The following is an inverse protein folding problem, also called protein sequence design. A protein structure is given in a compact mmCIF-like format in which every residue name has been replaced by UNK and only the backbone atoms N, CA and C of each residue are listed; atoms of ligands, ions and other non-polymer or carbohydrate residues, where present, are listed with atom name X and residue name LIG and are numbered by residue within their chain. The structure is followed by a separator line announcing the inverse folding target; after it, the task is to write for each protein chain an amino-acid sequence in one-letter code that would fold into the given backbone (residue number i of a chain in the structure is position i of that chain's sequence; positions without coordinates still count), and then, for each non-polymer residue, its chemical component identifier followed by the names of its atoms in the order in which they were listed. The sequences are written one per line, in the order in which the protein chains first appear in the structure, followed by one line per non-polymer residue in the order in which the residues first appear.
data_IF_365092668386
#
_entry.id   IF_365092668386
#
_cell.length_a   1.000
_cell.length_b   1.000
_cell.length_c   1.000
_cell.angle_alpha   90.00
_cell.angle_beta   90.00
_cell.angle_gamma   90.00
#
_symmetry.space_group_name_H-M   'P 1'
#
loop_
_entity.id
_entity.type
_entity.pdbx_description
1 polymer ?
#
# COMPACT_ATOMS: atom_id res chain seq x y z
N UNK A 1 14.40 -8.20 -10.58
CA UNK A 1 15.54 -7.25 -11.91
C UNK A 1 14.80 -5.76 -11.69
N UNK A 2 15.42 -4.55 -12.29
CA UNK A 2 15.23 -3.67 -12.74
C UNK A 2 14.87 -2.84 -13.97
N UNK A 3 13.83 -2.33 -14.54
CA UNK A 3 13.36 -2.14 -15.30
C UNK A 3 12.49 -0.57 -15.71
N UNK A 4 12.67 -0.24 -16.98
CA UNK A 4 11.09 0.66 -16.91
C UNK A 4 10.10 0.42 -17.48
N UNK A 5 9.14 0.91 -16.83
CA UNK A 5 6.91 0.34 -17.94
C UNK A 5 6.53 1.94 -18.27
N UNK A 6 6.45 1.80 -19.39
CA UNK A 6 5.58 2.72 -19.80
C UNK A 6 3.86 2.89 -19.88
N UNK A 7 3.53 3.83 -18.78
CA UNK A 7 1.66 4.01 -18.92
C UNK A 7 1.91 5.23 -18.71
N UNK A 8 0.56 5.83 -18.44
CA UNK A 8 -0.02 7.51 -18.40
C UNK A 8 1.17 8.70 -19.50
N UNK A 9 2.15 8.12 -20.33
CA UNK A 9 2.62 9.07 -20.85
C UNK A 9 4.09 9.59 -20.39
N UNK A 10 4.08 7.99 -19.13
CA UNK A 10 5.59 8.20 -17.89
C UNK A 10 6.26 7.08 -18.36
N UNK A 11 7.67 7.38 -18.05
CA UNK A 11 8.46 5.98 -17.96
C UNK A 11 8.86 5.78 -16.81
N UNK A 12 8.17 4.47 -15.95
CA UNK A 12 8.18 4.58 -15.01
C UNK A 12 9.48 3.66 -14.49
N UNK A 13 10.12 3.61 -13.01
CA UNK A 13 11.43 2.56 -12.45
C UNK A 13 10.68 1.29 -11.86
N UNK A 14 11.02 0.34 -12.63
CA UNK A 14 10.30 -1.00 -11.47
C UNK A 14 11.26 -1.54 -11.38
N UNK A 15 11.09 -2.47 -9.70
CA UNK A 15 12.02 -3.43 -9.50
C UNK A 15 11.28 -4.68 -8.99
N UNK A 16 11.26 -5.66 -9.56
CA UNK A 16 10.72 -6.74 -9.33
C UNK A 16 11.57 -8.26 -8.85
N UNK A 17 11.08 -8.92 -8.03
CA UNK A 17 11.89 -10.04 -7.42
C UNK A 17 10.78 -11.31 -7.27
N UNK A 18 11.39 -12.14 -7.93
CA UNK A 18 10.98 -13.62 -7.95
C UNK A 18 10.90 -14.50 -6.92
N UNK A 19 10.64 -15.35 -6.44
CA UNK A 19 10.71 -16.50 -5.81
C UNK A 19 12.59 -17.14 -5.76
N UNK A 20 12.93 -17.31 -4.98
CA UNK A 20 14.35 -18.11 -5.29
C UNK A 20 14.83 -19.36 -5.31
N UNK A 21 13.51 -20.26 -4.88
CA UNK A 21 13.27 -21.60 -4.76
C UNK A 21 13.29 -22.28 -5.95
N UNK A 22 13.80 -23.38 -6.49
CA UNK A 22 13.64 -24.48 -6.72
C UNK A 22 13.04 -25.58 -6.22
N UNK A 23 11.93 -25.72 -6.13
CA UNK A 23 11.07 -26.88 -5.54
C UNK A 23 9.99 -26.59 -4.29
N UNK A 24 10.24 -25.13 -3.74
CA UNK A 24 9.24 -23.99 -2.88
C UNK A 24 7.86 -23.93 -3.71
N UNK A 25 7.03 -23.65 -3.10
CA UNK A 25 5.58 -23.36 -3.34
C UNK A 25 5.48 -22.17 -3.93
N UNK A 26 5.77 -21.67 -5.45
CA UNK A 26 5.54 -20.26 -5.87
C UNK A 26 4.00 -20.10 -5.10
N UNK A 27 3.74 -19.34 -4.56
CA UNK A 27 2.43 -18.20 -4.33
C UNK A 27 1.92 -17.76 -5.99
N UNK A 28 0.54 -18.21 -6.04
CA UNK A 28 -0.46 -17.15 -7.39
C UNK A 28 -0.31 -15.96 -6.98
N UNK A 29 -0.10 -15.31 -5.86
CA UNK A 29 -0.38 -13.92 -5.11
C UNK A 29 0.65 -12.90 -5.39
N UNK A 30 0.58 -12.23 -6.19
CA UNK A 30 1.62 -10.66 -6.53
C UNK A 30 1.59 -10.16 -5.57
N UNK A 31 2.63 -9.51 -5.12
CA UNK A 31 2.68 -8.22 -4.51
C UNK A 31 3.23 -6.93 -5.15
N UNK A 32 1.98 -6.10 -5.18
CA UNK A 32 2.50 -4.99 -5.45
C UNK A 32 3.04 -3.76 -4.72
N UNK A 33 3.74 -2.84 -4.27
CA UNK A 33 4.31 -2.03 -2.89
C UNK A 33 4.11 -0.71 -3.57
N UNK A 34 4.04 0.27 -3.03
CA UNK A 34 3.63 1.62 -3.39
C UNK A 34 4.17 2.61 -2.41
N UNK A 35 4.99 3.13 -2.27
CA UNK A 35 5.63 4.72 -1.84
C UNK A 35 4.31 5.63 -1.54
N UNK A 36 5.26 6.24 -0.49
CA UNK A 36 4.11 7.50 -0.27
C UNK A 36 4.28 8.84 -1.16
N UNK A 37 3.87 9.95 -0.48
CA UNK A 37 4.25 11.12 -1.66
C UNK A 37 5.37 11.95 -1.00
N UNK A 38 5.74 13.21 -1.71
CA UNK A 38 6.95 13.87 -1.38
C UNK A 38 8.33 13.53 -1.94
N UNK A 39 9.58 12.70 -0.56
CA UNK A 39 10.31 12.26 -1.32
C UNK A 39 10.62 10.55 -1.30
N UNK A 40 9.60 10.27 -1.23
CA UNK A 40 9.40 8.87 -1.90
C UNK A 40 9.66 7.93 -2.66
N UNK A 41 10.30 6.47 -2.56
CA UNK A 41 10.58 6.42 -3.88
C UNK A 41 10.53 4.73 -3.66
N UNK A 42 10.80 3.96 -4.79
CA UNK A 42 10.82 2.35 -4.54
C UNK A 42 11.83 1.81 -3.68
N UNK A 43 12.88 2.56 -3.75
CA UNK A 43 13.98 2.30 -2.88
C UNK A 43 13.70 1.36 -1.49
N UNK A 44 13.35 2.66 -0.76
CA UNK A 44 12.98 2.32 0.48
C UNK A 44 11.56 1.03 0.49
N UNK A 45 11.11 0.68 -0.49
CA UNK A 45 10.39 -0.62 -0.33
C UNK A 45 10.85 -1.47 -0.63
N UNK A 46 12.10 -1.58 -1.59
CA UNK A 46 12.86 -2.71 -2.36
C UNK A 46 13.09 -3.94 -0.69
N UNK A 47 13.49 -3.58 0.24
CA UNK A 47 13.90 -4.64 1.30
C UNK A 47 12.33 -5.43 1.75
N UNK A 48 11.17 -4.80 1.71
CA UNK A 48 9.92 -5.90 1.98
C UNK A 48 9.41 -6.32 0.61
N UNK A 49 10.06 -6.15 -0.73
CA UNK A 49 9.73 -6.63 -1.64
C UNK A 49 10.67 -7.98 -1.96
N UNK A 50 12.11 -7.79 -1.21
CA UNK A 50 12.67 -9.21 -1.17
C UNK A 50 12.42 -9.96 -0.01
N UNK A 51 12.19 -9.52 0.86
CA UNK A 51 11.45 -10.11 1.92
C UNK A 51 9.88 -10.84 1.51
N UNK A 52 8.87 -10.46 1.12
CA UNK A 52 7.74 -11.37 -0.23
C UNK A 52 8.40 -12.28 -1.07
N UNK A 53 9.26 -11.97 -2.06
CA UNK A 53 10.09 -12.63 -2.65
C UNK A 53 10.61 -13.77 -2.01
N UNK A 54 11.09 -13.73 -1.07
CA UNK A 54 11.47 -14.70 -0.22
C UNK A 54 10.79 -15.69 0.63
N UNK A 55 9.77 -15.14 0.89
CA UNK A 55 8.47 -15.69 1.26
C UNK A 55 7.85 -16.47 0.40
N UNK A 56 7.96 -16.28 -0.53
CA UNK A 56 7.50 -17.18 -1.91
C UNK A 56 6.48 -16.51 -2.88
N UNK A 57 6.62 -15.24 -2.79
CA UNK A 57 5.49 -14.44 -3.23
C UNK A 57 6.20 -13.37 -4.38
N UNK A 58 6.08 -13.40 -5.78
CA UNK A 58 6.52 -12.35 -6.81
C UNK A 58 6.12 -11.33 -5.98
N UNK A 59 7.00 -10.20 -6.21
CA UNK A 59 6.92 -8.85 -6.17
C UNK A 59 7.68 -8.04 -6.48
N UNK A 60 6.86 -6.73 -6.38
CA UNK A 60 7.32 -5.46 -7.18
C UNK A 60 7.25 -4.45 -6.31
N UNK A 61 7.97 -3.22 -6.86
CA UNK A 61 7.87 -1.94 -5.91
C UNK A 61 8.33 -0.68 -7.24
N UNK A 62 7.92 0.35 -7.04
CA UNK A 62 8.01 1.12 -8.42
C UNK A 62 7.99 2.48 -8.02
N UNK A 63 8.61 3.40 -8.73
CA UNK A 63 8.39 5.05 -9.12
C UNK A 63 7.13 5.45 -9.63
N UNK A 64 6.55 6.44 -9.04
CA UNK A 64 5.33 7.06 -9.46
C UNK A 64 6.43 8.22 -10.32
N UNK A 65 5.02 8.38 -11.31
CA UNK A 65 5.91 9.91 -12.10
C UNK A 65 6.36 11.49 -10.75
N UNK A 66 7.67 11.44 -12.00
CA UNK A 66 7.89 12.56 -10.29
C UNK A 66 9.17 11.98 -9.64
N UNK A 67 9.03 11.13 -9.37
CA UNK A 67 9.61 9.77 -8.07
C UNK A 67 10.93 9.55 -8.56
N UNK A 68 11.77 9.73 -7.70
CA UNK A 68 12.65 8.02 -7.76
C UNK A 68 13.70 8.54 -9.31
N UNK A 69 13.91 7.52 -10.42
CA UNK A 69 14.19 7.30 -11.35
C UNK A 69 13.16 7.40 -12.72
N UNK A 70 11.95 7.51 -12.04
CA UNK A 70 11.36 7.68 -13.22
C UNK A 70 10.54 9.15 -13.74
N UNK A 71 10.30 9.28 -15.19
CA UNK A 71 10.18 10.64 -15.46
C UNK A 71 8.88 11.16 -15.42
N UNK A 72 8.70 12.13 -16.28
CA UNK A 72 7.77 13.31 -15.22
C UNK A 72 8.29 14.31 -13.89
N UNK A 73 6.70 15.12 -13.69
CA UNK A 73 7.15 16.07 -12.44
C UNK A 73 6.49 15.52 -11.35
N UNK A 74 6.50 15.91 -10.05
CA UNK A 74 6.14 15.59 -9.06
C UNK A 74 4.41 16.45 -9.04
N UNK A 75 4.95 17.75 -9.28
CA UNK A 75 3.76 18.77 -9.56
C UNK A 75 2.73 18.51 -10.40
N UNK A 76 2.88 17.90 -11.53
CA UNK A 76 1.63 17.34 -12.47
C UNK A 76 0.97 15.86 -12.22
N UNK A 77 1.37 15.54 -10.87
CA UNK A 77 0.81 14.23 -10.51
C UNK A 77 -0.37 14.29 -9.69
N UNK A 78 -0.86 13.93 -9.82
CA UNK A 78 -2.10 13.96 -8.83
C UNK A 78 -2.92 12.44 -8.88
N UNK A 79 -3.67 12.06 -7.61
CA UNK A 79 -4.15 10.77 -7.16
C UNK A 79 -5.00 10.72 -8.53
N UNK A 80 -5.39 10.73 -9.36
CA UNK A 80 -6.21 9.91 -10.66
C UNK A 80 -5.07 9.64 -11.40
N UNK A 81 -3.78 10.42 -11.43
CA UNK A 81 -2.47 9.54 -12.42
C UNK A 81 -1.70 8.34 -11.62
N UNK A 82 -1.84 8.79 -10.32
CA UNK A 82 -1.26 8.08 -9.12
C UNK A 82 -2.14 6.26 -9.39
N UNK A 83 -3.64 6.41 -9.75
CA UNK A 83 -4.18 5.12 -9.76
C UNK A 83 -3.66 4.64 -11.03
N UNK A 84 -4.04 5.74 -12.15
CA UNK A 84 -3.39 5.26 -13.71
C UNK A 84 -2.17 4.35 -13.98
N UNK A 85 -1.33 4.76 -13.28
CA UNK A 85 -0.10 4.58 -13.30
C UNK A 85 0.41 2.99 -12.33
N UNK A 86 -0.18 3.23 -11.32
CA UNK A 86 -0.33 1.99 -10.45
C UNK A 86 -1.00 0.87 -11.08
N UNK A 87 -2.57 1.01 -12.02
CA UNK A 87 -3.10 0.10 -12.57
C UNK A 87 -2.41 -0.22 -14.00
N UNK A 88 -1.70 0.40 -14.46
CA UNK A 88 -0.77 -0.08 -15.68
C UNK A 88 0.35 -0.82 -15.35
N UNK A 89 1.09 -0.54 -14.03
CA UNK A 89 1.87 -1.25 -13.79
C UNK A 89 1.22 -2.89 -13.24
N UNK A 90 0.35 -2.64 -12.51
CA UNK A 90 -0.56 -4.12 -12.20
C UNK A 90 -0.40 -5.00 -13.24
N UNK A 91 -1.29 -4.32 -14.61
CA UNK A 91 -1.49 -5.09 -15.27
C UNK A 91 -0.65 -6.17 -16.41
N UNK A 92 0.88 -4.65 -16.40
CA UNK A 92 1.55 -5.32 -16.52
C UNK A 92 2.84 -6.68 -16.04
N UNK A 93 2.61 -6.73 -14.40
CA UNK A 93 3.05 -7.62 -13.36
C UNK A 93 2.15 -9.03 -13.25
N UNK A 94 0.94 -8.57 -14.03
CA UNK A 94 -0.14 -9.85 -13.58
C UNK A 94 -1.01 -9.71 -14.68
N UNK A 95 -0.37 -10.17 -16.15
CA UNK A 95 -0.73 -10.08 -17.17
C UNK A 95 -2.42 -11.21 -17.28
N UNK A 96 -2.06 -12.13 -16.44
CA UNK A 96 -3.02 -13.09 -16.30
C UNK A 96 -4.49 -12.80 -15.75
N UNK A 97 -4.20 -12.01 -14.63
CA UNK A 97 -5.35 -11.80 -14.23
C UNK A 97 -5.05 -12.22 -12.39
N UNK A 98 -4.11 -12.53 -12.14
CA UNK A 98 -4.24 -13.47 -11.17
C UNK A 98 -4.29 -12.65 -9.96
N UNK A 99 -4.50 -13.12 -8.87
CA UNK A 99 -4.95 -12.74 -7.19
C UNK A 99 -3.32 -11.99 -6.75
N UNK A 100 -4.27 -10.93 -6.23
CA UNK A 100 -2.79 -9.36 -5.67
C UNK A 100 -3.06 -9.49 -4.55
N UNK A 101 -1.90 -9.03 -3.44
CA UNK A 101 -1.19 -8.33 -2.61
C UNK A 101 -0.86 -6.62 -2.77
N UNK A 102 -1.60 -5.83 -1.89
CA UNK A 102 -1.33 -4.10 -2.54
C UNK A 102 -1.29 -4.06 -1.23
N UNK A 103 0.24 -3.16 -0.70
CA UNK A 103 0.89 -2.47 0.12
C UNK A 103 0.73 -1.35 -0.54
N UNK A 104 0.48 -0.38 0.36
CA UNK A 104 0.73 1.35 0.31
C UNK A 104 0.79 1.83 1.19
N UNK A 105 2.09 2.91 1.09
CA UNK A 105 2.13 3.99 2.41
C UNK A 105 1.82 5.12 2.40
N UNK A 106 1.26 5.68 3.32
CA UNK A 106 1.01 6.90 3.69
C UNK A 106 -0.26 7.40 2.21
N UNK A 107 -0.03 8.66 0.88
CA UNK A 107 -0.79 9.23 0.34
C UNK A 107 -1.17 7.32 -0.56
N UNK A 108 -0.36 6.25 -0.78
CA UNK A 108 -0.54 4.95 -1.66
C UNK A 108 -1.42 4.21 -0.65
N UNK A 109 -2.46 4.70 0.84
CA UNK A 109 -3.15 4.04 1.54
C UNK A 109 -4.79 4.59 0.39
N UNK A 110 -4.85 5.58 -0.39
CA UNK A 110 -5.87 6.03 -1.07
C UNK A 110 -5.83 5.11 -2.29
N UNK A 111 -4.66 5.33 -2.91
CA UNK A 111 -4.26 4.71 -4.29
C UNK A 111 -4.34 2.81 -4.13
N UNK A 112 -4.29 2.24 -2.88
CA UNK A 112 -4.79 1.20 -2.63
C UNK A 112 -6.19 0.45 -2.73
N UNK A 113 -7.38 1.72 -1.68
CA UNK A 113 -8.48 1.66 -1.79
C UNK A 113 -9.25 1.58 -3.29
N UNK A 114 -9.13 2.78 -4.17
CA UNK A 114 -9.24 2.86 -5.31
C UNK A 114 -8.97 1.46 -6.41
N UNK A 115 -7.89 1.06 -6.23
CA UNK A 115 -7.52 -0.28 -6.93
C UNK A 115 -8.00 -1.47 -6.25
N UNK A 116 -8.37 -1.30 -5.13
CA UNK A 116 -9.08 -2.26 -4.78
C UNK A 116 -10.59 -2.21 -5.07
N UNK A 117 -11.14 -1.31 -5.60
CA UNK A 117 -12.50 -1.14 -5.84
C UNK A 117 -13.00 -1.21 -7.14
N UNK A 118 -11.95 -0.76 -7.96
CA UNK A 118 -11.41 -1.15 -9.27
C UNK A 118 -11.15 -2.52 -9.51
N UNK A 119 -10.43 -3.39 -9.41
CA UNK A 119 -10.10 -4.70 -9.28
C UNK A 119 -10.94 -6.10 -8.85
N UNK A 120 -11.29 -5.50 -7.65
CA UNK A 120 -12.62 -6.47 -7.26
C UNK A 120 -12.01 -7.52 -6.81
N UNK A 121 -12.30 -8.69 -6.70
CA UNK A 121 -12.00 -9.98 -6.23
C UNK A 121 -10.02 -10.61 -6.37
N UNK A 122 -9.73 -9.46 -7.07
CA UNK A 122 -7.99 -9.99 -7.35
C UNK A 122 -7.54 -9.95 -6.42
N UNK A 123 -7.93 -8.42 -5.47
CA UNK A 123 -7.33 -7.76 -4.34
C UNK A 123 -7.68 -8.94 -3.26
N UNK A 124 -6.89 -10.36 -2.69
CA UNK A 124 -7.18 -10.45 -1.72
C UNK A 124 -6.18 -10.45 -0.53
N UNK A 125 -5.43 -9.35 -0.34
CA UNK A 125 -4.60 -8.84 0.33
C UNK A 125 -4.47 -7.18 0.33
N UNK A 126 -4.44 -6.25 1.23
CA UNK A 126 -4.31 -4.81 1.63
C UNK A 126 -3.46 -5.10 2.77
N UNK A 127 -1.96 -4.08 2.77
CA UNK A 127 -1.55 -3.66 3.37
C UNK A 127 -1.52 -2.64 3.63
N UNK A 128 -1.60 -1.42 4.65
CA UNK A 128 -1.87 -0.03 4.72
C UNK A 128 -1.30 0.42 5.68
N UNK A 129 0.45 1.01 5.61
CA UNK A 129 1.34 1.59 6.31
C UNK A 129 1.12 3.29 6.29
N UNK A 130 0.45 3.73 7.96
CA UNK A 130 0.21 5.03 7.68
C UNK A 130 -0.52 5.98 6.84
N UNK A 131 -1.85 5.06 6.36
CA UNK A 131 -2.98 5.37 5.52
C UNK A 131 -3.33 6.86 5.15
N UNK A 132 -3.25 7.75 4.14
CA UNK A 132 -4.44 8.83 4.10
C UNK A 132 -5.63 8.16 3.29
N UNK A 133 -6.37 9.09 3.81
CA UNK A 133 -7.68 9.40 2.55
C UNK A 133 -7.53 10.64 2.48
N UNK A 134 -8.13 11.01 1.03
CA UNK A 134 -8.78 12.28 1.10
C UNK A 134 -10.27 12.26 0.01
N UNK A 135 -10.77 13.26 -0.01
CA UNK A 135 -11.96 13.65 -0.56
C UNK A 135 -12.05 13.21 -1.97
N UNK A 136 -13.26 13.39 -2.60
CA UNK A 136 -13.04 13.07 -4.01
C UNK A 136 -12.78 14.23 -5.01
N UNK A 137 -13.01 15.78 -4.36
CA UNK A 137 -12.38 16.79 -5.26
C UNK A 137 -11.04 17.09 -5.55
N UNK A 138 -10.27 16.49 -4.14
CA UNK A 138 -8.62 16.13 -4.78
C UNK A 138 -8.02 15.25 -5.53
N UNK A 139 -9.21 14.49 -6.19
CA UNK A 139 -8.68 13.27 -7.20
C UNK A 139 -7.94 13.56 -8.35
N UNK A 140 -8.75 14.98 -9.04
CA UNK A 140 -7.79 15.06 -10.42
C UNK A 140 -7.09 16.25 -10.34
N UNK A 141 -6.75 16.53 -8.99
CA UNK A 141 -6.15 18.36 -8.84
C UNK A 141 -4.65 17.78 -8.69
N UNK A 142 -3.84 18.18 -9.87
CA UNK A 142 -2.30 18.27 -9.58
C UNK A 142 -1.36 18.51 -8.68
N UNK A 143 -0.51 17.81 -8.34
CA UNK A 143 -0.06 18.22 -6.66
C UNK A 143 0.64 19.93 -6.59
N UNK A 144 0.95 20.27 -7.60
CA UNK A 144 1.48 21.80 -7.99
C UNK A 144 0.08 23.01 -8.10
N UNK A 145 -1.44 22.73 -8.20
CA UNK A 145 -2.11 23.17 -8.06
C UNK A 145 -2.93 23.10 -7.59
N UNK A 146 -2.77 23.70 -5.99
CA UNK A 146 -3.46 23.64 -5.18
C UNK A 146 -4.28 22.81 -4.30
N UNK A 147 -3.47 21.57 -4.60
CA UNK A 147 -3.73 20.06 -4.16
C UNK A 147 -3.61 20.10 -1.95
N UNK A 148 -2.54 20.94 -1.99
CA UNK A 148 -1.81 21.06 -0.50
C UNK A 148 -3.16 21.49 0.33
N UNK A 149 -3.59 22.78 -0.38
CA UNK A 149 -4.42 23.72 0.45
C UNK A 149 -6.00 23.53 0.47
N UNK A 150 -6.24 21.94 -0.52
CA UNK A 150 -7.39 21.72 -0.62
C UNK A 150 -7.63 20.31 0.65
N UNK A 151 -6.25 19.96 0.66
CA UNK A 151 -6.36 18.29 1.21
C UNK A 151 -6.06 18.95 3.03
N UNK A 152 -5.46 20.29 2.73
CA UNK A 152 -5.47 20.69 4.33
C UNK A 152 -6.54 21.27 5.31
N UNK A 153 -7.50 21.66 4.38
CA UNK A 153 -8.46 22.05 4.95
C UNK A 153 -9.20 21.05 5.76
N UNK A 154 -10.10 21.66 6.78
CA UNK A 154 -10.60 20.71 8.14
C UNK A 154 -11.44 19.67 7.50
N UNK A 155 -11.34 18.42 8.18
CA UNK A 155 -12.32 17.51 7.59
C UNK A 155 -12.18 17.07 6.20
N UNK A 156 -11.67 17.83 5.33
CA UNK A 156 -11.05 17.47 3.86
C UNK A 156 -11.23 15.95 3.47
N UNK A 157 -10.90 14.90 4.66
CA UNK A 157 -10.71 13.75 4.46
C UNK A 157 -12.29 12.87 4.38
N UNK A 158 -13.21 13.57 5.47
CA UNK A 158 -14.64 12.98 5.80
C UNK A 158 -15.33 12.24 4.42
N UNK A 159 -15.01 12.41 3.09
CA UNK A 159 -15.94 12.38 2.32
C UNK A 159 -15.64 11.51 1.33
N UNK A 160 -13.98 10.58 1.53
CA UNK A 160 -13.50 10.16 1.09
C UNK A 160 -14.07 8.48 0.65
N UNK A 161 -14.00 7.99 -0.36
CA UNK A 161 -14.58 6.75 -0.47
C UNK A 161 -13.83 5.55 0.03
N UNK A 162 -12.35 5.77 0.56
CA UNK A 162 -11.73 4.79 1.16
C UNK A 162 -12.27 4.29 2.64
N UNK A 163 -13.38 4.98 3.24
CA UNK A 163 -13.81 4.07 4.37
C UNK A 163 -14.60 3.16 3.83
N UNK A 164 -15.75 3.51 2.37
CA UNK A 164 -16.72 2.32 2.07
C UNK A 164 -16.38 1.59 1.24
N UNK A 165 -15.04 1.64 0.68
CA UNK A 165 -13.91 0.66 0.21
C UNK A 165 -13.71 -0.52 0.95
N UNK A 166 -12.78 -0.21 1.94
CA UNK A 166 -12.56 -0.98 2.74
C UNK A 166 -13.55 -1.42 3.75
N UNK A 167 -14.50 -0.98 4.10
CA UNK A 167 -15.53 -1.11 4.55
C UNK A 167 -16.21 -2.46 3.56
N UNK A 168 -16.26 -2.58 2.87
CA UNK A 168 -16.71 -4.04 2.35
C UNK A 168 -15.42 -4.65 1.40
N UNK A 169 -14.50 -4.54 1.86
CA UNK A 169 -13.42 -5.71 1.54
C UNK A 169 -13.76 -6.57 2.27
N UNK A 170 -13.68 -7.40 1.64
CA UNK A 170 -13.63 -9.50 2.16
C UNK A 170 -12.07 -10.13 2.78
N UNK A 171 -11.39 -9.53 2.03
CA UNK A 171 -9.56 -10.30 1.92
C UNK A 171 -9.08 -9.86 3.18
N UNK A 172 -7.88 -10.62 2.88
CA UNK A 172 -7.36 -10.21 4.61
C UNK A 172 -6.83 -8.80 4.48
N UNK A 173 -6.49 -7.50 5.95
CA UNK A 173 -6.07 -6.34 5.87
C UNK A 173 -5.31 -6.29 6.76
N UNK A 174 -4.04 -5.60 6.52
CA UNK A 174 -3.40 -5.11 7.76
C UNK A 174 -2.68 -3.95 7.98
N UNK A 175 -3.02 -3.09 8.94
CA UNK A 175 -3.25 -2.01 8.98
C UNK A 175 -1.98 -1.77 10.04
N UNK A 176 -0.56 -1.08 9.39
CA UNK A 176 0.20 -0.43 9.79
C UNK A 176 -0.05 0.64 10.60
N UNK A 177 0.43 0.85 12.19
CA UNK A 177 0.12 2.26 12.87
C UNK A 177 1.78 2.73 12.91
N UNK A 178 2.59 4.16 12.60
CA UNK A 178 3.44 4.56 13.95
C UNK A 178 2.98 4.86 15.36
N UNK A 179 3.45 4.43 16.19
CA UNK A 179 3.28 5.24 17.44
C UNK A 179 3.08 6.90 17.60
N UNK A 180 3.81 7.54 16.54
CA UNK A 180 3.90 9.10 16.64
C UNK A 180 3.43 9.58 14.93
N UNK A 181 1.95 9.41 14.48
CA UNK A 181 2.13 10.26 13.65
C UNK A 181 1.62 11.89 13.55
N UNK A 182 2.48 12.66 13.14
CA UNK A 182 2.14 14.14 13.09
C UNK A 182 1.84 14.50 11.48
N UNK A 183 1.62 13.38 10.71
CA UNK A 183 1.36 13.98 9.10
C UNK A 183 -0.29 13.60 9.26
N UNK A 184 -0.75 12.08 9.73
CA UNK A 184 -2.24 11.59 9.34
C UNK A 184 -3.21 12.05 10.75
N UNK A 185 -4.29 12.47 10.49
CA UNK A 185 -5.45 13.02 11.17
C UNK A 185 -5.57 11.48 12.55
N UNK A 186 -5.47 11.54 13.16
CA UNK A 186 -5.92 10.83 13.59
C UNK A 186 -7.04 9.51 13.64
N UNK A 187 -8.23 10.46 13.59
CA UNK A 187 -9.63 10.17 13.07
C UNK A 187 -9.44 9.75 11.53
N UNK A 188 -8.67 9.80 10.86
CA UNK A 188 -8.72 8.78 9.70
C UNK A 188 -8.10 7.93 9.54
N UNK A 189 -6.89 6.81 10.68
CA UNK A 189 -6.42 6.28 10.79
C UNK A 189 -7.42 5.38 11.75
N UNK A 190 -8.30 5.85 12.62
CA UNK A 190 -9.43 5.06 13.49
C UNK A 190 -10.83 5.02 12.41
N UNK A 191 -10.92 5.61 11.52
CA UNK A 191 -12.20 5.37 10.24
C UNK A 191 -11.49 4.12 9.73
N UNK A 192 -10.43 4.54 8.74
CA UNK A 192 -9.84 3.28 8.29
C UNK A 192 -9.84 1.95 9.21
N UNK A 193 -9.74 1.66 10.45
CA UNK A 193 -9.36 0.83 11.43
C UNK A 193 -11.13 0.25 11.55
N UNK A 194 -11.74 0.97 11.78
CA UNK A 194 -12.64 0.83 11.98
C UNK A 194 -14.01 -0.17 10.51
N UNK A 195 -13.34 0.75 9.37
CA UNK A 195 -13.74 0.30 7.95
C UNK A 195 -13.17 -1.34 7.71
N UNK A 196 -11.98 -1.18 8.11
CA UNK A 196 -11.77 -2.58 7.54
C UNK A 196 -11.66 -3.79 8.66
N UNK A 197 -12.19 -3.80 10.11
CA UNK A 197 -12.72 -4.63 10.99
C UNK A 197 -14.26 -4.89 10.45
N UNK A 198 -14.86 -3.98 9.53
CA UNK A 198 -16.66 -4.65 9.20
C UNK A 198 -16.40 -6.06 8.45
N UNK A 199 -15.61 -6.19 7.54
CA UNK A 199 -15.75 -7.80 7.00
C UNK A 199 -14.42 -7.91 6.59
N UNK A 200 -13.59 -7.46 6.70
CA UNK A 200 -11.80 -8.35 6.81
C UNK A 200 -11.01 -8.93 7.83
N UNK A 201 -10.43 -9.80 7.69
CA UNK A 201 -9.73 -10.16 8.30
C UNK A 201 -8.94 -9.55 8.88
N UNK A 202 -8.82 -8.70 9.59
CA UNK A 202 -8.28 -7.60 10.35
C UNK A 202 -7.10 -7.78 10.96
N UNK A 203 -5.80 -7.27 10.75
CA UNK A 203 -4.72 -7.22 11.54
C UNK A 203 -4.38 -5.83 11.84
N UNK A 204 -3.85 -5.21 13.46
CA UNK A 204 -3.21 -4.09 13.44
C UNK A 204 -1.96 -4.39 13.99
N UNK A 205 -0.76 -3.69 13.44
CA UNK A 205 0.57 -3.67 14.26
C UNK A 205 0.72 -1.87 14.40
N UNK A 206 1.19 -1.83 15.49
CA UNK A 206 1.62 -0.54 16.26
C UNK A 206 3.15 -0.38 16.11
N UNK A 207 3.65 0.44 15.34
CA UNK A 207 5.57 -0.08 15.83
C UNK A 207 5.82 1.02 16.84
N UNK A 208 6.07 0.96 17.57
CA UNK A 208 6.46 1.52 18.98
C UNK A 208 8.03 2.34 18.32
N UNK A 209 7.89 3.91 18.99
CA UNK A 209 9.08 4.40 18.40
C UNK A 209 9.35 5.25 16.85
N UNK A 210 8.19 4.56 16.31
CA UNK A 210 7.96 4.69 14.39
C UNK A 210 7.56 6.15 14.75
N UNK A 211 7.96 7.16 13.81
CA UNK A 211 7.23 8.30 13.03
C UNK A 211 6.24 7.51 11.49
N UNK A 212 5.85 9.04 11.42
CA UNK A 212 4.94 8.62 9.98
C UNK A 212 5.89 8.04 8.56
N UNK A 213 6.89 8.02 8.39
CA UNK A 213 8.17 7.65 7.56
C UNK A 213 8.46 6.23 7.55
N UNK A 214 7.13 5.43 7.68
CA UNK A 214 6.94 4.05 8.02
C UNK A 214 7.94 3.22 6.44
N UNK A 215 8.05 3.94 5.30
CA UNK A 215 8.95 3.08 4.34
C UNK A 215 10.34 3.25 4.99
N UNK A 216 10.87 4.18 5.63
CA UNK A 216 12.58 4.35 6.34
C UNK A 216 12.51 3.42 7.25
N UNK A 217 11.63 3.69 8.37
CA UNK A 217 11.80 2.33 9.51
C UNK A 217 11.54 1.28 8.64
N UNK A 218 10.83 0.90 7.89
CA UNK A 218 10.71 -0.89 7.72
C UNK A 218 12.14 -0.73 7.06
N UNK A 219 12.65 0.11 6.09
CA UNK A 219 13.99 -0.45 5.63
C UNK A 219 15.11 -0.51 6.58
N UNK A 220 14.45 -0.08 7.69
CA UNK A 220 15.90 0.18 8.48
C UNK A 220 15.38 -1.24 9.78
N UNK A 221 14.43 -1.69 9.68
CA UNK A 221 14.01 -2.84 10.74
C UNK A 221 13.57 -4.03 10.01
N UNK A 222 14.55 -4.81 10.02
CA UNK A 222 14.24 -6.23 9.18
C UNK A 222 13.10 -7.20 10.45
N UNK A 223 13.20 -6.90 11.02
CA UNK A 223 12.04 -7.83 12.14
C UNK A 223 10.64 -7.47 12.06
N UNK A 224 10.64 -6.25 12.07
CA UNK A 224 9.34 -5.84 11.12
C UNK A 224 8.42 -5.94 10.05
N UNK A 225 9.66 -6.01 9.02
CA UNK A 225 9.39 -6.10 7.79
C UNK A 225 8.97 -7.68 7.41
N UNK A 226 9.74 -9.05 8.60
CA UNK A 226 9.35 -9.92 8.93
C UNK A 226 7.75 -10.55 9.48
N UNK A 227 7.68 -9.87 9.88
CA UNK A 227 6.01 -9.53 10.40
C UNK A 227 4.81 -9.26 9.73
N UNK A 228 5.54 -8.03 9.04
CA UNK A 228 4.54 -7.83 8.22
C UNK A 228 4.04 -8.54 6.82
N UNK A 229 5.26 -9.00 6.53
CA UNK A 229 5.34 -10.16 5.56
C UNK A 229 4.18 -11.31 5.73
N UNK A 230 4.55 -12.05 7.07
CA UNK A 230 3.92 -12.94 7.97
C UNK A 230 2.35 -12.94 7.87
N UNK A 231 1.92 -11.71 8.79
CA UNK A 231 0.70 -11.17 8.59
C UNK A 231 -0.23 -11.05 7.34
N UNK A 232 0.79 -10.55 6.08
CA UNK A 232 0.27 -10.82 4.87
C UNK A 232 0.22 -11.98 4.26
N UNK A 233 1.01 -12.91 4.54
CA UNK A 233 0.99 -14.11 3.80
C UNK A 233 0.43 -15.28 4.29
N UNK A 234 0.34 -15.49 5.72
CA UNK A 234 -0.32 -16.40 6.54
C UNK A 234 -1.45 -17.09 5.99
N UNK A 235 -1.51 -18.62 5.73
CA UNK A 235 -2.33 -19.55 4.98
C UNK A 235 -3.87 -19.23 5.86
N UNK A 236 -5.07 -19.31 4.88
CA UNK A 236 -6.16 -18.93 5.55
C UNK A 236 -6.43 -20.47 6.38
N UNK A 237 -6.74 -20.28 7.77
CA UNK A 237 -6.74 -21.47 8.57
C UNK A 237 -8.52 -21.33 9.19
N UNK A 238 -9.37 -22.18 8.59
CA UNK A 238 -10.82 -21.43 8.38
C UNK A 238 -11.48 -22.29 10.29
N UNK A 239 -10.45 -22.83 11.02
CA UNK A 239 -10.94 -23.51 12.06
C UNK A 239 -10.02 -22.51 13.17
N UNK A 240 -9.32 -21.58 12.86
CA UNK A 240 -8.81 -20.43 13.93
C UNK A 240 -8.90 -18.88 13.90
N UNK A 241 -10.26 -18.87 14.58
CA UNK A 241 -10.19 -17.29 14.69
C UNK A 241 -8.84 -16.95 14.79
N UNK A 242 -8.33 -15.81 14.12
CA UNK A 242 -7.66 -14.69 14.20
C UNK A 242 -7.13 -14.47 15.41
N UNK A 243 -5.85 -15.09 16.42
CA UNK A 243 -5.89 -14.39 17.73
C UNK A 243 -4.82 -12.88 18.13
N UNK A 244 -4.64 -12.49 16.88
CA UNK A 244 -4.68 -11.34 17.14
C UNK A 244 -5.70 -10.16 17.14
N UNK A 245 -7.09 -10.16 16.94
CA UNK A 245 -7.80 -9.34 17.38
C UNK A 245 -7.68 -8.84 18.84
N UNK A 246 -6.49 -9.07 19.55
CA UNK A 246 -5.89 -8.60 20.72
C UNK A 246 -5.07 -7.17 20.34
N UNK A 247 -5.06 -6.11 20.49
CA UNK A 247 -3.64 -4.93 21.02
C UNK A 247 -2.59 -5.54 21.30
N UNK A 248 -1.66 -6.24 20.11
CA UNK A 248 -0.41 -6.61 20.81
C UNK A 248 0.36 -4.93 21.06
N UNK A 249 -0.10 -4.16 22.26
CA UNK A 249 0.57 -2.98 22.49
C UNK A 249 1.70 -4.07 23.50
N UNK A 250 2.60 -3.92 23.29
CA UNK A 250 3.85 -4.18 24.21
C UNK A 250 5.22 -5.59 23.86
N UNK A 251 5.52 -5.25 23.08
CA UNK A 251 6.55 -6.39 23.42
C UNK A 251 7.94 -5.21 22.46
#
# INVERSE_FOLDING_TARGET
MEFIHHTDGEALSCASFEPAAPGGATSSTRVVIMHGAGIGSKERSIPLARDFAAAGHPSLAFDFSGHGNSSGKLEELSLERRFRQALGVIEAFAPDGGPLALAGFSMSGQTVADLTAHLGGRVETVCLCAPAAYGPEAWPVPFGDGFTELIRRPESWRPSTVFDVLGAFTGRSVLVAPERDEVIPPEVTAGIEQALRTKSRFSKVVLDGADHQLGRWLSDHPEHRARLVDLCTRPHDPDHADPDHTDLARA
#
